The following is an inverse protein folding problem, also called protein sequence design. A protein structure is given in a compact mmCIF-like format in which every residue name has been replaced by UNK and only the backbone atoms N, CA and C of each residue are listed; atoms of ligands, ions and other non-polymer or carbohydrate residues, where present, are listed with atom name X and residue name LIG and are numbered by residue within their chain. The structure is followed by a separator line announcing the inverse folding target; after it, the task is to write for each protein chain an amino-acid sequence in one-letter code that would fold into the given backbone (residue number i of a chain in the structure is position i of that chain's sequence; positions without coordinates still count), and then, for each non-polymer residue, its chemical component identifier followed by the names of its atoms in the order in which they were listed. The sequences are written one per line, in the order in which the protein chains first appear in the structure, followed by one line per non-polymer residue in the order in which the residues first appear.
data_IF_005739403709
#
_entry.id   IF_005739403709
#
_cell.length_a   1.000
_cell.length_b   1.000
_cell.length_c   1.000
_cell.angle_alpha   90.00
_cell.angle_beta   90.00
_cell.angle_gamma   90.00
#
_symmetry.space_group_name_H-M   'P 1'
#
loop_
_entity.id
_entity.type
_entity.pdbx_description
1 polymer ?
#
# COMPACT_ATOMS: atom_id res chain seq x y z
N UNK A 1 14.56 -12.89 13.45
CA UNK A 1 12.88 -12.77 12.89
C UNK A 1 12.62 -14.22 12.79
N UNK A 2 10.99 -14.52 13.12
CA UNK A 2 10.39 -15.85 12.58
C UNK A 2 10.75 -15.92 10.87
N UNK A 3 10.61 -14.98 10.41
CA UNK A 3 10.60 -14.83 8.85
C UNK A 3 12.39 -15.20 8.33
N UNK A 4 13.64 -15.17 9.04
CA UNK A 4 14.69 -15.18 8.65
C UNK A 4 15.17 -16.71 9.23
N UNK A 5 14.09 -17.20 9.36
CA UNK A 5 14.07 -18.66 9.32
C UNK A 5 14.09 -19.68 8.33
N UNK A 6 14.68 -21.06 7.76
CA UNK A 6 15.33 -21.65 6.63
C UNK A 6 13.88 -22.31 6.79
N UNK A 7 13.17 -22.59 5.45
CA UNK A 7 12.24 -23.41 5.49
C UNK A 7 12.05 -23.96 6.52
N UNK A 8 10.43 -24.14 6.87
CA UNK A 8 10.21 -25.35 7.79
C UNK A 8 9.48 -26.33 6.27
N UNK A 9 10.81 -27.57 6.65
CA UNK A 9 10.05 -28.61 6.09
C UNK A 9 8.79 -29.17 6.82
N UNK A 10 7.74 -29.14 6.75
CA UNK A 10 6.39 -29.42 7.20
C UNK A 10 6.55 -31.32 7.24
N UNK A 11 7.23 -31.83 8.24
CA UNK A 11 6.60 -33.31 8.09
C UNK A 11 5.18 -33.93 8.12
N UNK A 12 4.86 -34.98 8.02
CA UNK A 12 3.50 -35.86 7.51
C UNK A 12 3.04 -35.61 8.63
N UNK A 13 3.58 -35.30 9.79
CA UNK A 13 2.32 -35.26 10.96
C UNK A 13 1.84 -34.09 11.30
N UNK A 14 2.82 -32.78 10.65
CA UNK A 14 2.02 -31.59 10.64
C UNK A 14 1.01 -31.66 10.30
N UNK A 15 -0.42 -30.65 11.27
CA UNK A 15 -1.67 -30.02 10.76
C UNK A 15 -1.74 -29.85 9.39
N UNK A 16 -0.72 -29.20 9.17
CA UNK A 16 -1.05 -28.09 7.90
C UNK A 16 -0.54 -28.94 6.23
N UNK A 17 0.40 -30.28 6.61
CA UNK A 17 1.08 -31.11 5.93
C UNK A 17 0.37 -31.15 4.11
N UNK A 18 -1.01 -31.13 4.12
CA UNK A 18 -1.57 -31.23 2.75
C UNK A 18 -1.82 -29.87 2.48
N UNK A 19 -1.72 -29.04 3.08
CA UNK A 19 -1.31 -27.08 2.56
C UNK A 19 0.22 -27.26 1.86
N UNK A 20 1.13 -27.79 2.58
CA UNK A 20 2.69 -27.36 1.90
C UNK A 20 2.79 -28.38 0.57
N UNK A 21 2.01 -28.90 0.24
CA UNK A 21 1.77 -30.20 -0.85
C UNK A 21 0.63 -29.72 -2.24
N UNK A 22 0.90 -28.59 -3.40
CA UNK A 22 0.39 -28.71 -3.63
C UNK A 22 0.98 -27.87 -5.59
N UNK A 23 -0.24 -26.93 -6.24
CA UNK A 23 0.52 -26.36 -7.45
C UNK A 23 0.01 -25.17 -7.26
N UNK A 24 0.57 -23.97 -7.80
CA UNK A 24 0.15 -22.77 -7.67
C UNK A 24 -1.22 -22.53 -8.68
N UNK A 25 -1.89 -21.77 -8.68
CA UNK A 25 -3.03 -21.21 -9.52
C UNK A 25 -3.43 -20.08 -9.04
N UNK A 26 -3.48 -19.28 -10.19
CA UNK A 26 -4.09 -17.89 -9.85
C UNK A 26 -5.50 -16.97 -10.37
N UNK A 27 -5.88 -16.40 -9.49
CA UNK A 27 -7.17 -15.99 -9.43
C UNK A 27 -7.02 -14.31 -9.91
N UNK A 28 -7.82 -13.42 -10.37
CA UNK A 28 -8.17 -12.53 -10.67
C UNK A 28 -9.34 -12.27 -10.56
N UNK A 29 -9.35 -10.35 -9.75
CA UNK A 29 -10.24 -9.35 -9.40
C UNK A 29 -9.96 -8.47 -10.03
N UNK A 30 -11.01 -7.55 -11.10
CA UNK A 30 -11.06 -6.76 -11.90
C UNK A 30 -12.11 -5.94 -11.37
N UNK A 31 -12.01 -4.40 -11.29
CA UNK A 31 -12.92 -3.39 -11.23
C UNK A 31 -13.25 -2.36 -12.61
N UNK A 32 -13.59 -0.98 -12.81
CA UNK A 32 -12.95 -0.13 -14.08
C UNK A 32 -11.63 0.02 -14.08
N UNK A 33 -11.27 0.45 -12.69
CA UNK A 33 -9.87 1.00 -12.49
C UNK A 33 -8.86 0.32 -12.36
N UNK A 34 -8.86 -1.11 -11.63
CA UNK A 34 -7.23 -1.95 -11.37
C UNK A 34 -7.89 -3.18 -11.71
N UNK A 35 -7.04 -3.99 -12.03
CA UNK A 35 -6.70 -5.55 -12.08
C UNK A 35 -5.87 -6.13 -10.99
N UNK A 36 -6.25 -7.32 -10.69
CA UNK A 36 -5.53 -7.58 -9.56
C UNK A 36 -5.75 -9.11 -9.49
N UNK A 37 -4.00 -9.49 -9.69
CA UNK A 37 -4.36 -11.14 -9.72
C UNK A 37 -3.84 -11.64 -8.10
N UNK A 38 -4.48 -12.53 -7.61
CA UNK A 38 -3.80 -13.50 -6.53
C UNK A 38 -3.34 -14.95 -6.89
N UNK A 39 -2.29 -15.11 -5.97
CA UNK A 39 -1.86 -16.91 -6.36
C UNK A 39 -2.51 -17.02 -4.93
N UNK A 40 -2.69 -18.76 -5.29
CA UNK A 40 -3.32 -19.49 -3.91
C UNK A 40 -1.83 -19.91 -3.40
N UNK A 41 -0.61 -19.83 -3.95
CA UNK A 41 0.82 -19.82 -3.28
C UNK A 41 0.44 -18.44 -2.10
N UNK A 42 0.62 -19.15 -0.41
CA UNK A 42 0.47 -17.94 0.65
C UNK A 42 -0.57 -17.24 0.38
N UNK A 43 -1.76 -17.20 -0.82
CA UNK A 43 -3.22 -16.81 -0.75
C UNK A 43 -2.62 -15.14 -0.48
N UNK A 44 -2.14 -14.91 -1.61
CA UNK A 44 -1.85 -13.31 -1.39
C UNK A 44 -1.91 -12.67 -2.87
N UNK A 45 -2.30 -11.24 -2.99
CA UNK A 45 -2.29 -10.51 -4.20
C UNK A 45 -0.78 -10.71 -4.35
N UNK A 46 -0.36 -10.82 -5.88
CA UNK A 46 0.80 -11.04 -6.60
C UNK A 46 1.03 -10.66 -7.87
N UNK A 47 0.00 -9.54 -7.99
CA UNK A 47 0.31 -8.25 -8.96
C UNK A 47 -0.80 -7.37 -9.01
N UNK A 48 -0.63 -6.55 -9.43
CA UNK A 48 -1.50 -5.06 -9.65
C UNK A 48 -1.26 -4.37 -10.84
N UNK A 49 -2.38 -4.38 -12.01
CA UNK A 49 -2.43 -3.29 -13.26
C UNK A 49 -3.49 -2.09 -12.97
N UNK A 50 -2.87 -0.75 -12.99
CA UNK A 50 -4.07 0.14 -13.24
C UNK A 50 -4.44 0.37 -14.43
N UNK A 51 -5.47 0.41 -15.24
CA UNK A 51 -6.15 -0.05 -16.14
C UNK A 51 -6.37 1.44 -16.77
N UNK A 52 -6.25 2.90 -16.10
CA UNK A 52 -6.52 4.30 -16.38
C UNK A 52 -4.79 4.91 -16.63
N UNK A 53 -3.82 3.65 -16.53
CA UNK A 53 -2.35 4.69 -16.48
C UNK A 53 -1.53 3.45 -17.44
N UNK A 54 -0.73 4.30 -18.27
CA UNK A 54 0.32 3.71 -19.00
C UNK A 54 1.49 3.48 -18.52
N UNK A 55 2.15 2.10 -18.90
CA UNK A 55 3.46 1.92 -18.63
C UNK A 55 4.41 2.76 -19.81
N UNK A 56 5.78 2.82 -19.34
CA UNK A 56 6.48 3.54 -20.43
C UNK A 56 6.75 2.85 -22.26
N UNK A 57 5.98 1.39 -21.89
CA UNK A 57 6.12 0.50 -23.26
C UNK A 57 4.48 0.81 -24.02
N UNK A 58 3.60 1.60 -23.60
CA UNK A 58 2.27 2.18 -23.82
C UNK A 58 1.30 0.95 -23.37
N UNK A 59 1.46 0.33 -22.86
CA UNK A 59 0.52 -1.00 -21.86
C UNK A 59 -0.29 -0.23 -20.76
N UNK A 60 -1.18 -0.65 -20.31
CA UNK A 60 -1.79 -0.47 -18.72
C UNK A 60 -0.25 -0.96 -18.10
N UNK A 61 -0.56 0.60 -16.54
CA UNK A 61 0.60 0.54 -15.59
C UNK A 61 0.91 -1.11 -14.84
N UNK A 62 1.86 -1.56 -14.77
CA UNK A 62 2.04 -2.46 -14.19
C UNK A 62 2.60 -2.10 -12.90
N UNK A 63 2.21 -2.07 -11.92
CA UNK A 63 2.48 -1.32 -10.61
C UNK A 63 3.69 -2.50 -9.81
N UNK A 64 3.53 -3.49 -9.83
CA UNK A 64 4.10 -4.97 -9.34
C UNK A 64 3.56 -6.29 -9.99
N UNK A 65 4.61 -7.27 -10.03
CA UNK A 65 4.11 -8.59 -10.55
C UNK A 65 5.04 -9.32 -9.15
N UNK A 66 4.36 -10.70 -9.56
CA UNK A 66 4.71 -12.33 -8.58
C UNK A 66 6.17 -11.66 -8.38
N UNK A 67 7.18 -11.51 -9.27
CA UNK A 67 8.64 -11.62 -8.96
C UNK A 67 8.79 -10.37 -8.09
N UNK A 68 8.24 -9.42 -7.82
CA UNK A 68 8.44 -8.13 -7.29
C UNK A 68 7.55 -8.00 -5.83
N UNK A 69 7.05 -9.08 -5.55
CA UNK A 69 6.10 -8.71 -4.54
C UNK A 69 6.59 -9.99 -3.93
N UNK A 70 6.31 -10.19 -2.14
CA UNK A 70 6.25 -11.47 -1.19
C UNK A 70 5.41 -10.47 -0.63
N UNK A 71 4.82 -11.33 0.24
CA UNK A 71 3.74 -11.33 1.57
C UNK A 71 3.86 -12.75 2.13
N UNK A 72 4.11 -12.74 3.58
CA UNK A 72 4.37 -13.90 4.30
C UNK A 72 3.57 -13.56 5.74
N UNK A 73 2.11 -14.27 6.08
CA UNK A 73 2.51 -14.62 7.36
C UNK A 73 2.36 -15.89 8.20
N UNK A 74 3.50 -15.44 9.21
CA UNK A 74 3.85 -16.27 10.62
C UNK A 74 2.70 -16.14 11.54
N UNK A 75 2.25 -17.43 11.41
CA UNK A 75 1.64 -18.10 12.80
C UNK A 75 1.94 -18.82 13.86
N UNK A 76 1.91 -18.31 14.77
CA UNK A 76 2.39 -18.94 16.01
C UNK A 76 1.93 -20.31 16.30
N UNK A 77 2.22 -21.39 16.09
CA UNK A 77 0.94 -22.45 17.33
C UNK A 77 2.10 -23.01 18.49
N UNK A 78 0.88 -24.03 18.86
CA UNK A 78 1.46 -24.27 20.33
C UNK A 78 3.29 -25.70 20.18
N UNK A 79 2.87 -26.32 19.03
CA UNK A 79 4.17 -27.21 18.62
C UNK A 79 4.73 -26.58 17.52
N UNK A 80 3.95 -26.67 16.27
CA UNK A 80 4.65 -25.86 14.88
C UNK A 80 4.58 -24.06 14.54
N UNK A 81 5.27 -23.90 13.88
CA UNK A 81 4.81 -22.39 13.23
C UNK A 81 4.48 -22.74 11.88
N UNK A 82 3.71 -21.58 11.29
CA UNK A 82 3.25 -22.00 9.77
C UNK A 82 3.73 -20.61 9.06
N UNK A 83 4.33 -20.54 8.03
CA UNK A 83 4.74 -19.53 7.20
C UNK A 83 4.03 -19.51 6.01
N UNK A 84 3.09 -18.66 5.71
CA UNK A 84 2.37 -18.83 4.67
C UNK A 84 2.56 -19.10 3.48
N UNK A 85 3.87 -18.46 3.59
CA UNK A 85 4.49 -17.87 2.16
C UNK A 85 4.54 -19.37 1.17
N UNK A 86 4.78 -20.48 2.33
CA UNK A 86 5.59 -22.40 1.71
C UNK A 86 3.75 -22.71 1.61
N UNK A 87 2.66 -22.38 1.70
CA UNK A 87 1.24 -22.71 1.91
C UNK A 87 0.47 -22.74 0.57
N UNK A 88 -0.54 -24.08 0.16
CA UNK A 88 -1.24 -23.61 -0.99
C UNK A 88 -2.62 -23.62 -0.40
N UNK A 89 -3.00 -22.40 -0.63
CA UNK A 89 -4.41 -22.36 -0.33
C UNK A 89 -5.26 -22.74 -1.43
N UNK A 90 -6.47 -22.92 -0.77
CA UNK A 90 -7.65 -23.35 -1.27
C UNK A 90 -9.18 -22.15 -1.95
N UNK A 91 -8.79 -21.66 -3.14
CA UNK A 91 -9.87 -20.11 -3.55
C UNK A 91 -10.72 -21.29 -3.71
N UNK A 92 -11.90 -20.57 -2.72
CA UNK A 92 -13.40 -20.92 -2.15
C UNK A 92 -14.20 -19.43 -2.72
N UNK A 93 -15.13 -19.24 -2.79
CA UNK A 93 -16.56 -17.82 -3.18
C UNK A 93 -16.26 -17.00 -4.12
N UNK A 94 -15.49 -17.66 -5.06
CA UNK A 94 -14.88 -17.04 -6.34
C UNK A 94 -16.11 -15.94 -6.84
N UNK A 95 -15.86 -14.71 -6.78
CA UNK A 95 -16.70 -14.02 -7.76
C UNK A 95 -16.01 -12.82 -8.56
N UNK A 96 -16.89 -12.05 -9.26
CA UNK A 96 -16.52 -10.98 -10.24
C UNK A 96 -15.24 -9.73 -8.95
N UNK A 97 -15.83 -9.58 -7.70
CA UNK A 97 -14.99 -8.62 -6.66
C UNK A 97 -14.39 -9.55 -5.18
N UNK A 98 -14.58 -10.68 -5.57
CA UNK A 98 -14.30 -11.24 -4.23
C UNK A 98 -13.45 -12.88 -4.15
N UNK A 99 -12.53 -13.22 -3.29
CA UNK A 99 -11.91 -14.24 -3.65
C UNK A 99 -11.69 -14.90 -2.02
N UNK A 100 -11.98 -15.68 -1.12
CA UNK A 100 -11.74 -16.62 -0.42
C UNK A 100 -10.54 -17.50 -0.47
N UNK A 101 -9.42 -17.17 0.23
CA UNK A 101 -8.09 -18.18 0.08
C UNK A 101 -8.17 -19.13 1.33
N UNK A 102 -8.22 -19.93 1.17
CA UNK A 102 -8.32 -20.65 2.44
C UNK A 102 -7.42 -21.76 2.78
N UNK A 103 -6.54 -21.27 3.80
CA UNK A 103 -5.44 -22.10 4.09
C UNK A 103 -6.23 -23.46 5.49
N UNK A 104 -6.30 -24.89 4.84
CA UNK A 104 -6.94 -26.02 5.18
C UNK A 104 -6.16 -26.70 6.23
N UNK A 105 -6.18 -26.91 7.57
CA UNK A 105 -5.74 -27.84 8.36
C UNK A 105 -6.53 -29.52 8.12
N UNK A 106 -5.62 -30.36 8.47
CA UNK A 106 -5.69 -31.90 8.45
C UNK A 106 -7.05 -32.04 9.56
N UNK A 107 -7.19 -31.23 10.66
CA UNK A 107 -8.53 -31.93 11.60
C UNK A 107 -9.58 -31.06 11.02
N UNK A 108 -9.78 -30.69 9.75
CA UNK A 108 -10.98 -29.82 9.50
C UNK A 108 -10.84 -28.52 10.11
N UNK A 109 -9.91 -27.84 10.87
CA UNK A 109 -9.86 -26.42 11.03
C UNK A 109 -9.55 -25.53 9.91
N UNK A 110 -9.61 -24.38 9.74
CA UNK A 110 -9.05 -23.48 8.49
C UNK A 110 -8.57 -21.68 8.90
N UNK A 111 -7.93 -21.37 7.83
CA UNK A 111 -7.68 -19.88 8.36
C UNK A 111 -8.31 -19.47 6.95
N UNK A 112 -8.94 -18.15 6.42
CA UNK A 112 -9.94 -17.98 5.33
C UNK A 112 -8.84 -16.40 5.33
N UNK A 113 -8.35 -16.12 4.26
CA UNK A 113 -8.12 -14.84 4.14
C UNK A 113 -8.87 -14.27 2.66
N UNK A 114 -10.08 -13.30 3.46
CA UNK A 114 -11.43 -13.10 2.58
C UNK A 114 -10.83 -11.83 1.43
N UNK A 115 -10.31 -11.68 0.48
CA UNK A 115 -10.48 -10.43 0.13
C UNK A 115 -11.60 -9.82 -1.18
N UNK A 116 -12.13 -8.47 -0.88
CA UNK A 116 -12.99 -7.95 -1.77
C UNK A 116 -12.79 -6.88 -2.01
N UNK A 117 -12.57 -6.61 -3.53
CA UNK A 117 -12.26 -5.58 -4.53
C UNK A 117 -13.80 -4.32 -4.47
N UNK A 118 -13.07 -3.27 -4.17
CA UNK A 118 -14.29 -2.24 -3.60
C UNK A 118 -15.00 -1.74 -5.03
N UNK A 119 -15.97 -1.74 -5.53
CA UNK A 119 -16.29 -1.10 -7.07
C UNK A 119 -15.80 0.33 -7.29
N UNK A 120 -15.52 0.85 -8.44
CA UNK A 120 -14.34 1.78 -9.09
C UNK A 120 -13.62 2.04 -8.36
N UNK A 121 -13.21 1.68 -7.37
CA UNK A 121 -12.21 1.53 -6.67
C UNK A 121 -10.68 1.25 -6.34
N UNK A 122 -9.68 1.78 -5.69
CA UNK A 122 -8.59 0.89 -5.59
C UNK A 122 -8.04 0.48 -4.46
N UNK A 123 -9.18 0.24 -4.14
CA UNK A 123 -9.18 -0.32 -2.45
C UNK A 123 -9.64 -1.57 -2.61
N UNK A 124 -8.96 -2.47 -1.64
CA UNK A 124 -9.30 -4.00 -1.37
C UNK A 124 -9.54 -4.00 -0.03
N UNK A 125 -10.79 -4.47 0.68
CA UNK A 125 -10.54 -5.33 1.60
C UNK A 125 -10.36 -6.62 1.70
N UNK A 126 -9.69 -6.87 2.83
CA UNK A 126 -8.73 -7.91 3.17
C UNK A 126 -8.99 -8.53 4.99
N UNK A 127 -9.88 -9.66 5.06
CA UNK A 127 -9.79 -10.08 6.60
C UNK A 127 -9.40 -11.48 6.47
N UNK A 128 -8.93 -11.99 7.79
CA UNK A 128 -7.98 -12.91 8.39
C UNK A 128 -9.06 -13.31 9.65
N UNK A 129 -9.64 -14.82 9.34
CA UNK A 129 -10.19 -15.20 10.13
C UNK A 129 -10.04 -16.75 10.40
N UNK A 130 -9.87 -17.20 11.36
CA UNK A 130 -9.10 -18.36 11.93
C UNK A 130 -10.74 -19.33 12.04
N UNK A 131 -11.25 -20.65 11.73
CA UNK A 131 -12.15 -21.65 12.01
C UNK A 131 -11.67 -22.39 12.37
N UNK A 132 -11.83 -23.48 13.74
CA UNK A 132 -11.74 -24.70 14.14
C UNK A 132 -10.23 -24.35 14.82
N UNK A 133 -9.66 -23.55 15.07
CA UNK A 133 -8.43 -23.85 15.51
C UNK A 133 -7.47 -23.61 16.84
N UNK A 134 -8.42 -23.44 17.75
CA UNK A 134 -8.42 -23.15 18.91
C UNK A 134 -7.60 -24.52 19.97
N UNK A 135 -7.34 -25.45 19.10
CA UNK A 135 -6.24 -26.57 19.41
C UNK A 135 -4.88 -25.63 19.19
N UNK A 136 -5.08 -25.68 18.25
CA UNK A 136 -3.61 -25.48 17.47
C UNK A 136 -2.69 -24.27 18.00
N UNK A 137 -3.53 -23.09 17.94
CA UNK A 137 -2.93 -21.79 18.84
C UNK A 137 -2.83 -22.21 20.88
N UNK A 138 -1.64 -21.18 20.71
CA UNK A 138 -1.71 -20.73 22.79
C UNK A 138 -2.72 -20.24 23.09
N UNK A 139 -3.31 -19.99 24.24
CA UNK A 139 -4.24 -19.23 24.37
C UNK A 139 -4.11 -18.11 24.41
N UNK A 140 -2.85 -17.72 25.07
CA UNK A 140 -2.72 -16.36 25.10
C UNK A 140 -2.12 -15.79 23.92
N UNK A 141 -2.02 -16.08 22.60
CA UNK A 141 -1.94 -15.76 20.71
C UNK A 141 -2.55 -14.71 20.54
N UNK A 142 -2.93 -13.47 20.66
CA UNK A 142 -3.61 -12.29 20.15
C UNK A 142 -3.21 -11.60 18.92
N UNK A 143 -1.71 -11.99 18.15
CA UNK A 143 -1.17 -11.19 17.46
C UNK A 143 -0.59 -12.33 16.21
N UNK A 144 -0.57 -11.59 15.20
CA UNK A 144 -0.22 -12.61 13.94
C UNK A 144 0.99 -11.13 13.52
N UNK A 145 2.22 -11.97 12.93
CA UNK A 145 3.58 -11.74 12.33
C UNK A 145 3.35 -11.36 11.09
N UNK A 146 3.40 -10.06 10.05
CA UNK A 146 3.48 -9.97 8.68
C UNK A 146 5.06 -9.54 8.16
N UNK A 147 5.25 -10.28 7.17
CA UNK A 147 6.45 -9.77 6.35
C UNK A 147 6.11 -9.27 5.03
N UNK A 148 5.99 -8.01 4.71
CA UNK A 148 5.39 -7.43 3.30
C UNK A 148 6.75 -6.90 2.86
N UNK A 149 6.97 -7.46 1.40
CA UNK A 149 8.01 -7.41 0.53
C UNK A 149 7.57 -6.18 -0.84
N UNK A 150 8.25 -5.41 -1.31
CA UNK A 150 8.42 -5.08 -2.86
C UNK A 150 9.03 -4.53 -3.10
N UNK A 151 9.74 -4.94 -4.60
CA UNK A 151 10.40 -4.45 -5.55
C UNK A 151 9.51 -3.32 -6.03
N UNK A 152 9.99 -1.91 -5.86
CA UNK A 152 9.37 -0.54 -6.54
C UNK A 152 10.10 -0.72 -7.94
N UNK A 153 9.11 -0.82 -8.80
CA UNK A 153 9.79 -0.96 -10.53
C UNK A 153 10.06 0.73 -10.60
N UNK A 154 10.95 1.00 -11.27
CA UNK A 154 11.08 2.53 -12.30
C UNK A 154 9.97 2.66 -13.50
N UNK A 155 8.86 3.29 -12.99
CA UNK A 155 7.87 3.63 -13.92
C UNK A 155 8.15 4.61 -14.66
N UNK A 156 8.93 5.93 -14.20
CA UNK A 156 9.17 6.93 -14.75
C UNK A 156 10.56 6.81 -15.61
N UNK A 157 10.99 7.77 -16.58
CA UNK A 157 12.23 7.28 -17.51
C UNK A 157 13.45 7.89 -16.80
N UNK A 158 12.59 9.37 -16.06
CA UNK A 158 14.19 9.83 -15.39
C UNK A 158 14.18 9.62 -14.02
N UNK A 159 15.43 8.26 -13.60
CA UNK A 159 15.40 7.42 -12.50
C UNK A 159 15.91 8.55 -11.43
N UNK A 160 17.11 9.32 -11.51
CA UNK A 160 17.31 10.52 -10.61
C UNK A 160 15.98 11.06 -10.30
N UNK A 161 15.10 11.56 -10.64
CA UNK A 161 14.35 12.61 -10.72
C UNK A 161 13.01 11.49 -9.93
N UNK A 162 12.49 10.50 -10.07
CA UNK A 162 11.56 9.58 -9.74
C UNK A 162 12.54 8.62 -8.29
N UNK A 163 13.53 8.98 -8.27
CA UNK A 163 14.12 8.44 -6.98
C UNK A 163 14.09 9.59 -5.73
N UNK A 164 13.74 10.42 -5.95
CA UNK A 164 13.64 11.80 -4.91
C UNK A 164 12.58 11.67 -4.26
N UNK A 165 11.45 10.94 -4.93
CA UNK A 165 10.16 10.58 -4.75
C UNK A 165 9.87 9.37 -4.23
N UNK A 166 10.14 8.77 -4.47
CA UNK A 166 10.02 6.97 -3.95
C UNK A 166 10.78 6.82 -2.97
N UNK A 167 9.62 6.43 -1.87
CA UNK A 167 10.10 6.16 -0.09
C UNK A 167 9.23 4.80 0.14
N UNK A 168 9.71 4.40 1.07
CA UNK A 168 8.46 4.24 2.17
C UNK A 168 8.55 5.10 3.48
N UNK A 169 6.92 4.76 3.42
CA UNK A 169 5.89 6.60 4.25
C UNK A 169 5.48 5.20 5.00
N UNK A 170 5.54 5.87 6.36
CA UNK A 170 4.39 5.09 7.09
C UNK A 170 3.71 6.26 7.96
N UNK A 171 2.36 5.72 8.62
CA UNK A 171 1.38 6.85 9.51
C UNK A 171 1.50 6.50 10.66
N UNK A 172 1.93 6.80 12.09
CA UNK A 172 1.69 6.98 13.17
C UNK A 172 0.35 6.94 13.47
N UNK A 173 -0.41 6.84 14.65
CA UNK A 173 -1.90 6.56 14.76
C UNK A 173 -1.54 8.07 15.71
N UNK A 174 -2.63 8.94 15.46
CA UNK A 174 -2.97 10.40 15.81
C UNK A 174 -1.67 11.40 15.66
N UNK A 175 -0.67 10.81 14.65
CA UNK A 175 0.67 11.47 14.14
C UNK A 175 0.65 11.82 12.37
N UNK A 176 1.54 12.97 12.21
CA UNK A 176 1.74 13.17 10.69
C UNK A 176 2.63 11.92 10.61
N UNK A 177 2.19 11.64 9.21
CA UNK A 177 3.12 10.64 8.28
C UNK A 177 4.56 10.90 8.75
N UNK A 178 5.70 9.76 8.35
CA UNK A 178 6.56 10.13 7.72
C UNK A 178 7.36 8.70 6.95
N UNK A 179 8.70 9.29 6.96
CA UNK A 179 9.06 8.39 5.88
C UNK A 179 10.68 7.91 5.55
N UNK A 180 10.98 6.91 5.07
CA UNK A 180 12.60 6.52 5.52
C UNK A 180 13.18 7.04 4.27
N UNK A 181 14.86 7.59 4.51
CA UNK A 181 15.44 8.14 3.87
C UNK A 181 15.13 8.02 1.89
N UNK A 182 15.03 8.96 0.96
CA UNK A 182 15.07 7.75 -0.41
C UNK A 182 16.55 8.33 -1.09
N UNK A 183 17.59 8.32 -0.23
CA UNK A 183 19.00 8.51 -1.66
C UNK A 183 19.52 7.31 -0.63
N UNK A 184 19.47 7.19 0.18
CA UNK A 184 20.31 6.06 1.09
C UNK A 184 19.74 4.70 1.65
N UNK A 185 19.92 3.64 1.92
CA UNK A 185 19.85 2.43 2.46
C UNK A 185 19.37 3.16 4.16
N UNK A 186 17.70 2.75 4.47
CA UNK A 186 17.56 3.29 5.72
C UNK A 186 16.97 1.84 6.09
N UNK A 187 16.96 1.89 7.71
CA UNK A 187 16.57 0.73 8.40
C UNK A 187 15.51 1.73 9.87
N UNK A 188 13.97 1.63 10.23
CA UNK A 188 13.96 2.45 11.48
C UNK A 188 12.96 0.98 11.71
N UNK A 189 12.97 1.13 13.29
CA UNK A 189 12.36 0.07 13.87
C UNK A 189 11.35 1.10 14.67
N UNK A 190 9.81 1.06 14.24
CA UNK A 190 9.05 2.80 15.00
C UNK A 190 8.41 1.36 15.86
N UNK A 191 8.03 2.13 17.16
CA UNK A 191 7.69 1.64 18.39
C UNK A 191 6.26 1.98 18.79
N UNK A 192 5.77 3.21 17.65
CA UNK A 192 4.41 3.90 17.66
C UNK A 192 3.30 2.95 16.97
N UNK A 193 2.37 2.79 17.17
CA UNK A 193 1.33 1.88 16.43
C UNK A 193 1.19 2.71 15.20
N UNK A 194 0.90 2.17 14.62
CA UNK A 194 0.57 2.35 12.75
C UNK A 194 -0.42 2.45 12.08
N UNK A 195 -1.34 3.22 11.82
CA UNK A 195 -2.16 2.97 11.08
C UNK A 195 -2.29 2.39 9.80
N UNK A 196 -0.82 2.64 8.87
CA UNK A 196 -0.90 2.34 7.62
C UNK A 196 0.73 2.32 7.41
N UNK A 197 1.38 1.44 6.43
CA UNK A 197 2.40 1.67 5.42
C UNK A 197 2.17 1.94 4.03
N UNK A 198 3.49 2.43 3.33
CA UNK A 198 3.17 2.52 2.01
C UNK A 198 4.83 2.37 1.52
N UNK A 199 4.76 1.48 0.14
CA UNK A 199 5.84 1.66 -0.90
C UNK A 199 5.25 2.27 -1.70
N UNK A 200 5.65 3.36 -1.77
CA UNK A 200 5.67 4.77 -2.27
C UNK A 200 6.51 4.36 -3.54
N UNK A 201 6.52 4.94 -4.72
CA UNK A 201 6.74 5.38 -5.94
C UNK A 201 6.51 7.25 -6.40
N UNK A 202 6.68 7.71 -6.78
CA UNK A 202 7.14 8.76 -7.62
C UNK A 202 5.17 9.53 -7.62
N UNK A 203 4.30 8.48 -8.41
CA UNK A 203 3.02 8.93 -8.87
C UNK A 203 2.18 7.76 -8.50
N UNK A 204 2.80 6.58 -7.32
CA UNK A 204 1.94 5.48 -7.54
C UNK A 204 2.20 5.00 -5.82
N UNK A 205 1.34 4.38 -5.41
CA UNK A 205 1.71 3.73 -4.30
C UNK A 205 0.74 2.56 -4.07
N UNK A 206 1.91 1.60 -3.37
CA UNK A 206 1.10 0.23 -2.30
C UNK A 206 0.77 0.48 -1.44
N UNK A 207 -0.52 0.19 -0.57
CA UNK A 207 -0.28 0.60 0.93
C UNK A 207 -1.15 -0.41 1.43
N UNK A 208 -0.98 -0.68 2.89
CA UNK A 208 -1.65 -1.47 3.50
C UNK A 208 -2.04 -0.84 4.82
N UNK A 209 -2.78 -1.31 5.18
CA UNK A 209 -3.93 -0.25 5.97
C UNK A 209 -4.57 -1.37 7.24
N UNK A 210 -4.36 -1.44 8.25
CA UNK A 210 -4.49 -2.25 9.84
C UNK A 210 -6.04 -1.03 10.09
N UNK A 211 -7.11 -2.05 10.48
CA UNK A 211 -8.50 -1.56 11.18
C UNK A 211 -8.08 -1.52 12.49
N UNK A 212 -6.86 -2.37 12.85
CA UNK A 212 -6.96 -2.43 14.49
C UNK A 212 -5.44 -2.14 14.43
N UNK A 213 -4.86 -1.31 14.07
CA UNK A 213 -3.23 -1.04 13.83
C UNK A 213 -2.32 -2.25 13.80
N UNK A 214 -1.23 -1.81 13.11
CA UNK A 214 -0.12 -2.54 13.35
C UNK A 214 0.58 -1.76 15.15
N UNK A 215 0.96 -2.43 15.87
CA UNK A 215 1.07 -2.64 16.98
C UNK A 215 3.26 -2.23 17.60
N UNK A 216 3.79 -2.50 16.25
CA UNK A 216 5.26 -1.98 16.10
C UNK A 216 5.36 -2.70 14.47
N UNK A 217 6.36 -2.06 13.85
CA UNK A 217 7.09 -2.19 12.39
C UNK A 217 8.87 -2.19 12.36
N UNK A 218 9.35 -2.94 12.02
CA UNK A 218 10.87 -2.85 11.74
C UNK A 218 10.42 -2.57 9.80
N UNK A 219 11.02 -1.52 9.07
CA UNK A 219 11.13 -0.92 8.33
C UNK A 219 12.37 -0.93 7.16
N UNK A 220 12.17 -1.18 6.26
CA UNK A 220 13.60 -1.15 5.43
C UNK A 220 13.65 -0.95 4.36
N UNK A 221 14.30 0.44 3.78
CA UNK A 221 14.51 0.52 2.07
C UNK A 221 15.68 0.85 1.42
N UNK A 222 16.14 -0.20 0.70
CA UNK A 222 17.43 -0.89 -0.30
C UNK A 222 17.23 0.33 -1.48
N UNK A 223 17.53 1.42 -1.65
CA UNK A 223 18.17 2.37 -3.21
C UNK A 223 18.27 0.92 -4.20
N UNK A 224 17.96 1.07 -5.35
CA UNK A 224 18.59 0.18 -6.65
C UNK A 224 19.08 0.97 -7.47
N UNK A 225 19.79 0.58 -8.48
CA UNK A 225 21.22 1.29 -9.03
C UNK A 225 20.05 1.80 -10.71
N UNK A 226 20.77 2.30 -10.98
CA UNK A 226 20.00 3.05 -12.75
C UNK A 226 20.69 1.94 -13.21
N UNK A 227 19.63 1.44 -14.66
CA UNK A 227 19.28 0.89 -15.37
C UNK A 227 19.03 -0.44 -14.70
N UNK A 228 18.59 -0.90 -13.11
CA UNK A 228 18.45 -2.04 -12.98
C UNK A 228 16.87 -2.37 -13.18
N UNK A 229 16.04 -1.17 -13.66
CA UNK A 229 14.45 -1.33 -13.86
C UNK A 229 14.04 -1.15 -12.70
N UNK A 230 14.16 -1.28 -11.22
CA UNK A 230 13.38 -0.77 -10.61
C UNK A 230 14.20 0.34 -9.34
N UNK A 231 13.34 1.10 -8.30
CA UNK A 231 13.73 2.26 -7.75
C UNK A 231 14.24 1.62 -6.39
N UNK A 232 13.60 0.74 -5.36
CA UNK A 232 13.73 0.47 -4.55
C UNK A 232 13.67 -1.44 -4.18
N UNK A 233 14.21 -1.56 -2.77
CA UNK A 233 13.77 -2.63 -2.00
C UNK A 233 13.03 -2.27 -1.04
N UNK A 234 11.81 -2.35 -0.43
CA UNK A 234 10.89 -2.46 0.38
C UNK A 234 10.88 -3.50 1.34
N UNK A 235 11.03 -3.68 2.42
CA UNK A 235 10.72 -4.41 3.26
C UNK A 235 10.02 -3.85 4.60
N UNK A 236 8.80 -4.29 5.59
CA UNK A 236 8.12 -4.05 6.15
C UNK A 236 8.02 -5.04 6.86
N UNK A 237 8.17 -5.41 8.17
CA UNK A 237 8.03 -5.97 9.25
C UNK A 237 6.82 -5.94 10.11
N UNK A 238 6.12 -6.22 10.46
CA UNK A 238 5.09 -5.64 11.08
C UNK A 238 4.04 -7.09 12.52
N UNK A 239 3.73 -6.31 13.32
CA UNK A 239 2.10 -7.45 14.08
C UNK A 239 1.15 -6.64 14.09
N UNK A 240 0.29 -7.33 13.75
CA UNK A 240 -1.31 -6.45 14.63
C UNK A 240 -2.03 -7.81 14.89
N UNK A 241 -3.10 -7.47 15.46
CA UNK A 241 -4.37 -8.55 15.91
C UNK A 241 -4.67 -9.35 15.40
N UNK A 242 -4.80 -10.18 16.06
CA UNK A 242 -5.28 -11.70 15.06
C UNK A 242 -5.77 -12.51 16.60
N UNK A 243 -7.11 -12.97 16.13
CA UNK A 243 -8.22 -14.05 17.35
C UNK A 243 -8.27 -15.40 16.72
N UNK A 244 -7.20 -16.18 17.52
CA UNK A 244 -7.16 -17.30 17.18
C UNK A 244 -8.51 -18.60 17.50
N UNK A 245 -9.68 -17.83 18.05
CA UNK A 245 -10.67 -17.93 18.71
C UNK A 245 -11.66 -18.15 17.14
N UNK A 246 -11.11 -17.45 16.40
CA UNK A 246 -12.06 -16.57 15.04
C UNK A 246 -13.12 -16.07 15.23
N UNK A 247 -13.78 -15.45 16.56
CA UNK A 247 -14.99 -14.81 17.17
C UNK A 247 -14.65 -13.30 16.68
N UNK A 248 -13.30 -13.16 16.69
CA UNK A 248 -12.83 -11.73 15.73
C UNK A 248 -12.52 -11.56 14.80
N UNK A 249 -12.16 -10.99 13.73
CA UNK A 249 -11.70 -10.80 12.56
C UNK A 249 -10.60 -9.84 12.52
N UNK A 250 -9.39 -10.50 11.83
CA UNK A 250 -8.43 -9.51 11.48
C UNK A 250 -8.89 -8.73 10.44
N UNK A 251 -8.70 -7.14 10.68
CA UNK A 251 -8.79 -6.73 9.10
C UNK A 251 -8.28 -5.77 8.87
N UNK A 252 -7.93 -5.72 7.80
CA UNK A 252 -6.83 -4.59 7.19
C UNK A 252 -7.49 -4.12 5.22
N UNK A 253 -7.23 -3.43 4.81
CA UNK A 253 -6.91 -2.61 3.67
C UNK A 253 -5.91 -2.71 2.88
N UNK A 254 -5.76 -3.17 1.41
CA UNK A 254 -5.26 -2.65 0.40
C UNK A 254 -5.17 -1.68 -0.18
N UNK A 255 -4.55 -0.38 -0.61
CA UNK A 255 -4.65 0.56 -1.78
C UNK A 255 -3.66 0.08 -2.39
N UNK A 256 -3.78 -0.01 -4.11
CA UNK A 256 -3.13 -0.26 -4.86
C UNK A 256 -3.25 0.94 -5.84
N UNK A 257 -2.79 2.20 -6.08
CA UNK A 257 -3.67 3.16 -7.11
C UNK A 257 -2.35 4.28 -7.39
N UNK A 258 -3.17 5.34 -7.49
CA UNK A 258 -2.29 6.74 -8.30
C UNK A 258 -2.11 7.35 -6.94
N UNK A 259 -0.88 8.27 -6.55
CA UNK A 259 -1.07 9.13 -5.80
C UNK A 259 -1.37 10.81 -5.96
N UNK A 260 -2.81 10.55 -6.56
CA UNK A 260 -3.63 11.81 -6.63
C UNK A 260 -4.41 11.80 -5.72
N UNK A 261 -3.97 13.19 -5.26
CA UNK A 261 -4.71 14.04 -4.26
C UNK A 261 -6.39 13.48 -3.93
N UNK A 262 -6.93 14.09 -4.76
CA UNK A 262 -8.49 13.70 -4.23
C UNK A 262 -8.85 12.23 -4.48
N UNK A 263 -8.26 11.41 -5.23
CA UNK A 263 -8.37 10.03 -5.39
C UNK A 263 -7.78 8.87 -3.63
N UNK A 264 -7.05 10.06 -3.40
CA UNK A 264 -6.32 9.11 -1.94
C UNK A 264 -7.49 9.78 -0.73
N UNK A 265 -7.83 11.12 -1.15
CA UNK A 265 -9.02 11.55 -0.11
C UNK A 265 -10.20 11.06 0.07
N UNK A 266 -10.84 10.64 -1.12
CA UNK A 266 -12.09 9.59 -1.39
C UNK A 266 -12.00 8.26 -0.79
N UNK A 267 -10.90 7.63 -0.70
CA UNK A 267 -10.47 6.61 -0.15
C UNK A 267 -10.41 6.49 1.20
N UNK A 268 -10.24 7.68 1.83
CA UNK A 268 -9.95 8.03 3.75
C UNK A 268 -11.69 7.29 4.03
N UNK A 269 -12.96 7.82 3.22
CA UNK A 269 -14.34 7.67 3.46
C UNK A 269 -14.62 5.80 3.04
N UNK A 270 -13.96 5.43 2.12
CA UNK A 270 -13.91 4.01 2.51
C UNK A 270 -13.01 3.14 3.23
N UNK A 271 -12.52 3.65 3.98
CA UNK A 271 -11.83 3.38 5.56
C UNK A 271 -12.96 2.23 6.10
N UNK A 272 -12.79 1.25 6.47
CA UNK A 272 -12.96 0.28 7.57
C UNK A 272 -12.93 0.58 8.71
N UNK A 273 -12.22 1.00 9.45
CA UNK A 273 -12.18 1.45 10.69
C UNK A 273 -12.83 2.87 11.13
N UNK A 274 -13.23 3.68 9.96
CA UNK A 274 -14.01 5.06 10.02
C UNK A 274 -13.03 5.49 10.13
N UNK A 275 -11.68 5.72 10.33
CA UNK A 275 -10.47 6.82 10.69
C UNK A 275 -10.58 7.78 9.70
N UNK A 276 -10.30 9.16 9.80
CA UNK A 276 -9.70 9.71 8.52
C UNK A 276 -7.74 8.98 8.85
N UNK A 277 -7.27 8.36 7.56
CA UNK A 277 -6.48 7.97 7.00
C UNK A 277 -5.41 8.96 6.66
N UNK A 278 -5.88 10.01 6.26
CA UNK A 278 -4.80 11.37 5.75
C UNK A 278 -3.89 10.41 4.72
N UNK A 279 -4.72 9.61 3.86
CA UNK A 279 -3.80 8.95 2.77
C UNK A 279 -3.13 9.91 1.72
N UNK A 280 -3.96 11.03 1.60
CA UNK A 280 -3.30 12.06 0.84
C UNK A 280 -1.86 13.14 1.34
N UNK A 281 -1.60 12.48 2.35
CA UNK A 281 -0.37 13.05 2.84
C UNK A 281 0.69 12.31 1.95
N UNK A 282 0.73 11.34 1.42
CA UNK A 282 1.47 10.71 0.03
C UNK A 282 1.67 11.50 -0.88
N UNK A 283 0.89 12.28 -1.18
CA UNK A 283 1.14 13.50 -1.99
C UNK A 283 1.93 14.84 -1.68
N UNK A 284 3.14 14.69 -2.00
CA UNK A 284 4.39 15.95 -1.41
C UNK A 284 3.59 17.23 -1.94
N UNK A 285 2.87 17.81 -1.19
CA UNK A 285 2.36 19.29 -1.04
C UNK A 285 3.43 20.40 -1.01
N UNK A 286 4.24 20.19 -0.38
CA UNK A 286 5.22 21.45 0.35
C UNK A 286 5.54 21.39 1.61
N UNK A 287 5.84 22.95 2.04
CA UNK A 287 5.68 23.09 3.53
C UNK A 287 4.77 23.62 3.90
N UNK A 288 4.30 23.45 5.27
CA UNK A 288 3.13 23.70 5.82
C UNK A 288 2.07 25.08 5.14
N UNK A 289 2.39 26.12 4.94
CA UNK A 289 1.99 27.32 4.20
C UNK A 289 1.57 27.00 2.70
N UNK A 290 2.68 26.66 1.94
CA UNK A 290 2.43 26.57 0.71
C UNK A 290 1.67 24.76 0.01
N UNK A 291 1.47 23.92 1.05
CA UNK A 291 0.05 22.81 1.28
C UNK A 291 -0.77 23.26 1.35
N UNK A 292 -1.36 24.70 2.63
CA UNK A 292 -2.27 25.11 1.85
C UNK A 292 -3.11 25.97 1.21
N UNK A 293 -2.10 26.58 0.53
CA UNK A 293 -2.39 27.12 -0.57
C UNK A 293 -2.70 26.13 -1.50
N UNK A 294 -1.75 25.19 -1.84
CA UNK A 294 -2.12 24.19 -2.65
C UNK A 294 -3.31 23.69 -2.59
N UNK A 295 -3.36 22.75 -1.76
CA UNK A 295 -5.12 22.13 -1.01
C UNK A 295 -5.74 22.95 -1.20
N UNK A 296 -6.21 24.18 -1.14
CA UNK A 296 -7.29 24.81 -1.07
C UNK A 296 -7.36 26.01 -2.50
N UNK A 297 -6.49 26.40 -3.02
CA UNK A 297 -6.25 26.64 -3.94
C UNK A 297 -5.72 26.37 -5.29
N UNK A 298 -4.65 25.83 -5.52
CA UNK A 298 -4.16 25.45 -7.15
C UNK A 298 -4.97 24.13 -7.08
N UNK A 299 -5.43 22.97 -6.51
CA UNK A 299 -5.80 21.76 -6.81
C UNK A 299 -6.95 21.72 -7.48
N UNK A 300 -7.88 22.78 -6.51
CA UNK A 300 -9.61 23.25 -7.16
C UNK A 300 -9.47 24.24 -8.50
N UNK A 301 -8.38 24.80 -8.30
CA UNK A 301 -8.37 26.04 -9.33
C UNK A 301 -8.06 24.92 -10.91
N UNK A 302 -7.23 23.89 -10.63
CA UNK A 302 -6.38 23.01 -11.68
C UNK A 302 -7.73 22.12 -11.77
N UNK A 303 -8.52 21.66 -11.45
CA UNK A 303 -9.35 20.53 -11.50
C UNK A 303 -10.88 21.58 -12.29
N UNK A 304 -10.93 22.19 -11.95
CA UNK A 304 -12.02 23.70 -12.17
C UNK A 304 -11.91 23.98 -13.82
N UNK A 305 -10.59 24.39 -14.19
CA UNK A 305 -10.27 24.68 -15.26
C UNK A 305 -9.57 23.31 -16.10
N UNK A 306 -9.64 22.08 -15.95
CA UNK A 306 -9.49 21.01 -16.74
C UNK A 306 -10.97 20.60 -17.10
N UNK A 307 -11.66 20.67 -16.05
CA UNK A 307 -13.44 20.16 -16.30
C UNK A 307 -13.85 21.11 -17.55
N UNK A 308 -13.40 21.95 -18.06
CA UNK A 308 -14.19 22.44 -19.24
C UNK A 308 -12.94 22.09 -20.59
N UNK A 309 -12.89 20.59 -20.10
CA UNK A 309 -12.23 20.22 -21.84
C UNK A 309 -11.06 20.70 -22.69
N UNK A 310 -10.21 21.40 -22.07
CA UNK A 310 -9.33 22.29 -22.65
C UNK A 310 -7.91 21.57 -22.28
N UNK A 311 -6.83 21.56 -23.55
CA UNK A 311 -5.68 21.16 -23.42
C UNK A 311 -4.63 21.21 -21.76
N UNK A 312 -4.11 20.81 -21.41
CA UNK A 312 -3.61 20.80 -20.24
C UNK A 312 -2.51 21.88 -20.47
N UNK A 313 -2.01 21.98 -21.29
CA UNK A 313 -0.91 23.34 -21.81
C UNK A 313 -1.55 24.46 -21.99
N UNK A 314 -3.08 24.60 -22.05
CA UNK A 314 -3.69 26.11 -21.92
C UNK A 314 -4.23 26.15 -20.76
N UNK A 315 -4.96 24.91 -19.88
CA UNK A 315 -4.60 25.00 -18.11
C UNK A 315 -3.92 25.69 -17.39
N UNK A 316 -2.20 25.27 -17.91
CA UNK A 316 -1.20 25.97 -17.41
C UNK A 316 -1.25 27.41 -17.76
N UNK A 317 -1.14 27.53 -18.93
CA UNK A 317 -1.48 29.03 -19.27
C UNK A 317 -2.04 30.08 -17.88
N UNK A 318 -3.81 29.67 -18.24
CA UNK A 318 -4.81 30.04 -17.73
C UNK A 318 -4.25 29.64 -16.26
N UNK A 319 -4.25 29.24 -15.48
CA UNK A 319 -3.54 28.64 -14.14
C UNK A 319 -2.53 29.94 -13.92
N UNK A 320 -1.44 29.95 -14.57
CA UNK A 320 -0.46 30.71 -14.54
C UNK A 320 -0.76 32.71 -14.18
N UNK A 321 -1.68 33.02 -15.43
CA UNK A 321 -2.36 34.28 -15.95
C UNK A 321 -2.85 34.38 -14.16
N UNK A 322 -3.79 33.44 -14.06
CA UNK A 322 -4.65 33.83 -12.78
C UNK A 322 -4.15 34.32 -11.37
N UNK A 323 -2.92 32.97 -11.15
CA UNK A 323 -1.80 33.35 -10.21
C UNK A 323 -1.14 34.55 -10.20
N UNK A 324 -0.78 35.35 -11.11
CA UNK A 324 -0.37 36.36 -11.60
C UNK A 324 -1.34 37.30 -11.17
N UNK A 325 -2.28 37.53 -11.73
CA UNK A 325 -3.31 38.76 -11.05
C UNK A 325 -3.24 38.44 -9.87
N UNK A 326 -3.69 37.81 -9.10
CA UNK A 326 -3.73 37.63 -7.88
C UNK A 326 -2.83 38.01 -6.90
N UNK A 327 -1.67 37.63 -7.11
CA UNK A 327 -0.41 37.90 -6.59
C UNK A 327 0.14 39.65 -7.25
N UNK A 328 -0.50 39.99 -7.96
CA UNK A 328 -0.13 41.66 -8.93
C UNK A 328 -0.04 42.66 -7.81
N UNK A 329 -1.18 42.39 -6.96
CA UNK A 329 -1.44 43.72 -5.69
C UNK A 329 -0.12 43.93 -4.66
N UNK A 330 -0.06 42.28 -3.95
CA UNK A 330 1.52 42.11 -3.62
C UNK A 330 2.83 42.56 -3.97
N UNK A 331 2.90 41.80 -5.31
CA UNK A 331 4.51 42.67 -5.78
C UNK A 331 4.37 44.01 -6.40
N UNK A 332 3.20 44.67 -7.14
CA UNK A 332 3.65 45.83 -6.67
C UNK A 332 4.16 46.73 -5.77
N UNK A 333 3.20 46.84 -4.68
CA UNK A 333 3.62 46.92 -3.12
C UNK A 333 4.98 46.92 -2.83
N UNK A 334 5.43 45.97 -3.16
CA UNK A 334 6.84 45.55 -2.63
C UNK A 334 7.67 45.99 -3.83
N UNK A 335 7.77 46.21 -5.06
CA UNK A 335 8.50 47.26 -6.27
C UNK A 335 8.57 48.47 -5.88
N UNK A 336 7.02 49.16 -5.57
CA UNK A 336 7.25 50.64 -5.25
C UNK A 336 7.90 50.73 -3.64
N UNK A 337 8.11 49.71 -2.72
CA UNK A 337 8.62 49.86 -1.26
C UNK A 337 10.23 49.85 -1.88
N UNK A 338 10.58 48.89 -2.76
CA UNK A 338 12.02 48.88 -3.11
C UNK A 338 12.60 50.41 -3.57
N UNK A 339 11.67 51.02 -4.49
CA UNK A 339 11.91 51.94 -5.70
C UNK A 339 11.97 52.97 -4.44
N UNK A 340 11.15 53.65 -3.51
CA UNK A 340 11.25 54.50 -2.39
C UNK A 340 12.49 54.84 -1.78
N UNK A 341 12.73 53.23 -1.39
CA UNK A 341 14.39 53.24 -0.67
C UNK A 341 15.57 53.13 -1.28
N UNK A 342 15.56 53.45 -2.68
CA UNK A 342 16.51 53.88 -3.41
C UNK A 342 16.64 55.11 -4.12
N UNK A 343 15.64 56.16 -3.65
CA UNK A 343 15.97 57.62 -2.84
C UNK A 343 16.40 57.96 -1.95
#
# INVERSE_FOLDING_TARGET
SLHDALPIYLDSTSMFYGASQGAEQLTTLENNVVKLTFTNKGGRVCAAILKDYNGQDGKPLMLFDEKDSGMNFAFEGKNENILTEDMYFQPTNVTDSTVTMRLAANNGGYIDFDYKLLPDAYMVNFTIRANGMQNFFPPALNTVNINWRQRARQLEKGFSFEQRYTSLTYKPVEKSSDYLNEMKEAKEDVTDRLDWIAFKNQFFSSVLIADQDFDKASLTSTPQQEGSGYMKNYTADMTTFFDPTGKQSTNMQFYFGPNHFKTLLNSNDLSLSQKDLELEDLVYLGWPIIRWVNRWFTINLFDWLSGWGLSMGVVLLLMTIIVKVLVYPATYKSYMSSAKMRV
#
